data_IF_853385708925
#
_entry.id   IF_853385708925
#
_cell.length_a   1.000
_cell.length_b   1.000
_cell.length_c   1.000
_cell.angle_alpha   90.00
_cell.angle_beta   90.00
_cell.angle_gamma   90.00
#
_symmetry.space_group_name_H-M   'P 1'
#
loop_
_entity.id
_entity.type
_entity.pdbx_description
1 polymer ?
#
# COMPACT_ATOMS: atom_id res chain seq x y z
N UNK A 1 -22.71 7.94 -2.91
CA UNK A 1 -22.47 7.08 -3.90
C UNK A 1 -22.01 5.81 -3.57
N UNK A 2 -22.76 5.08 -3.09
CA UNK A 2 -22.41 3.97 -2.52
C UNK A 2 -21.89 3.07 -4.07
N UNK A 3 -20.26 2.86 -4.11
CA UNK A 3 -19.57 1.58 -4.86
C UNK A 3 -19.64 0.38 -4.24
N UNK A 4 -20.80 0.22 -4.13
CA UNK A 4 -21.50 -1.40 -4.16
C UNK A 4 -21.06 -2.14 -5.28
N UNK A 5 -20.17 -3.31 -5.21
CA UNK A 5 -19.72 -4.30 -6.06
C UNK A 5 -20.70 -4.91 -6.69
N UNK A 6 -21.06 -5.99 -5.55
CA UNK A 6 -22.08 -6.46 -5.72
C UNK A 6 -22.74 -6.82 -4.22
N UNK A 7 -23.71 -7.42 -3.73
CA UNK A 7 -24.62 -7.77 -3.20
C UNK A 7 -24.37 -9.38 -2.67
N UNK A 8 -24.04 -9.87 -1.41
CA UNK A 8 -24.12 -11.16 -1.33
C UNK A 8 -24.30 -11.35 -0.02
N UNK A 9 -25.31 -12.55 -0.39
CA UNK A 9 -26.27 -12.50 0.79
C UNK A 9 -26.86 -11.38 1.83
N UNK A 10 -27.07 -10.26 1.25
CA UNK A 10 -28.21 -9.41 2.02
C UNK A 10 -26.69 -8.42 2.40
N UNK A 11 -25.59 -8.44 2.26
CA UNK A 11 -24.62 -7.55 2.89
C UNK A 11 -23.82 -6.74 1.52
N UNK A 12 -23.99 -5.45 1.36
CA UNK A 12 -23.52 -4.52 0.61
C UNK A 12 -22.05 -4.75 0.53
N UNK A 13 -21.09 -5.68 -0.48
CA UNK A 13 -19.76 -5.39 -0.91
C UNK A 13 -19.26 -4.30 -1.14
N UNK A 14 -18.71 -3.48 -0.70
CA UNK A 14 -17.87 -1.67 -1.24
C UNK A 14 -16.80 -2.30 -1.99
N UNK A 15 -16.36 -1.59 -2.75
CA UNK A 15 -15.49 -1.62 -4.01
C UNK A 15 -13.77 -1.59 -3.16
N UNK A 16 -13.69 -0.52 -2.31
CA UNK A 16 -12.63 -0.04 -1.41
C UNK A 16 -12.46 -1.38 -0.26
N UNK A 17 -13.27 -1.98 0.57
CA UNK A 17 -13.01 -3.07 1.31
C UNK A 17 -12.47 -4.10 0.43
N UNK A 18 -13.18 -4.52 -0.88
CA UNK A 18 -13.08 -5.89 -1.69
C UNK A 18 -11.75 -5.69 -2.23
N UNK A 19 -11.03 -4.26 -2.88
CA UNK A 19 -9.79 -4.31 -3.38
C UNK A 19 -8.49 -3.94 -2.13
N UNK A 20 -8.99 -3.60 -1.04
CA UNK A 20 -7.78 -3.47 -0.03
C UNK A 20 -8.04 -5.45 0.17
N UNK A 21 -8.91 -6.08 0.60
CA UNK A 21 -9.10 -7.51 0.82
C UNK A 21 -8.37 -8.62 -0.37
N UNK A 22 -8.57 -7.93 -1.57
CA UNK A 22 -7.38 -8.51 -2.86
C UNK A 22 -5.99 -8.25 -2.70
N UNK A 23 -5.71 -7.19 -2.30
CA UNK A 23 -4.38 -6.04 -2.12
C UNK A 23 -3.98 -7.03 -0.86
N UNK A 24 -4.51 -7.57 0.03
CA UNK A 24 -3.87 -8.59 1.15
C UNK A 24 -3.70 -9.89 0.79
N UNK A 25 -4.74 -9.93 -0.09
CA UNK A 25 -4.17 -11.60 -0.09
C UNK A 25 -3.05 -11.67 -1.36
N UNK A 26 -3.04 -10.90 -2.53
CA UNK A 26 -2.07 -10.98 -3.43
C UNK A 26 -0.72 -10.66 -2.23
N UNK A 27 -0.43 -9.51 -1.72
CA UNK A 27 0.29 -9.44 -1.12
C UNK A 27 0.97 -10.31 -0.37
N UNK A 28 -0.30 -11.14 0.61
CA UNK A 28 0.39 -12.45 1.41
C UNK A 28 0.96 -13.61 0.97
N UNK A 29 0.44 -14.02 -0.13
CA UNK A 29 0.86 -14.93 -1.35
C UNK A 29 2.20 -14.70 -2.24
N UNK A 30 2.73 -12.61 -2.44
CA UNK A 30 3.97 -12.34 -3.01
C UNK A 30 4.88 -12.51 -2.10
N UNK A 31 4.87 -11.88 -0.56
CA UNK A 31 5.58 -12.24 0.74
C UNK A 31 5.55 -13.55 0.98
N UNK A 32 4.71 -14.36 0.75
CA UNK A 32 5.30 -15.81 0.84
C UNK A 32 6.28 -16.57 -0.24
N UNK A 33 6.17 -16.18 -1.76
CA UNK A 33 6.44 -16.56 -2.84
C UNK A 33 8.20 -16.20 -2.87
N UNK A 34 8.65 -14.97 -2.15
CA UNK A 34 9.52 -14.66 -2.45
C UNK A 34 10.08 -14.68 -0.68
N UNK A 35 9.65 -15.04 0.14
CA UNK A 35 9.74 -15.20 1.39
C UNK A 35 10.73 -17.05 1.33
N UNK A 36 9.82 -17.82 0.95
CA UNK A 36 10.60 -18.92 0.37
C UNK A 36 11.63 -18.89 -0.33
N UNK A 37 11.98 -18.19 -1.64
CA UNK A 37 13.09 -17.65 -1.99
C UNK A 37 14.56 -17.48 -1.13
N UNK A 38 13.88 -16.58 0.05
CA UNK A 38 15.48 -15.72 0.77
C UNK A 38 15.74 -17.26 2.19
N UNK A 39 14.99 -18.88 2.11
CA UNK A 39 14.18 -19.16 3.27
C UNK A 39 13.92 -18.58 4.37
N UNK A 40 13.23 -17.93 4.06
CA UNK A 40 11.72 -17.42 5.50
C UNK A 40 11.01 -18.72 5.85
N UNK A 41 10.34 -19.31 6.45
CA UNK A 41 9.22 -20.36 6.98
C UNK A 41 8.13 -19.44 6.44
N UNK A 42 6.96 -20.13 5.79
CA UNK A 42 5.82 -19.71 5.54
C UNK A 42 4.79 -19.57 6.47
N UNK A 43 4.60 -20.64 7.26
CA UNK A 43 3.82 -20.22 8.72
C UNK A 43 4.15 -19.41 8.77
N UNK A 44 5.28 -18.96 9.84
CA UNK A 44 5.38 -17.61 10.30
C UNK A 44 5.15 -16.43 9.73
N UNK A 45 5.67 -16.35 8.32
CA UNK A 45 4.96 -14.78 7.73
C UNK A 45 3.90 -15.08 7.56
N UNK A 46 2.92 -16.36 6.91
CA UNK A 46 1.32 -15.80 7.27
C UNK A 46 0.66 -15.74 8.49
N UNK A 47 0.80 -16.41 8.99
CA UNK A 47 1.04 -15.71 11.16
C UNK A 47 1.10 -14.65 11.61
N UNK A 48 2.04 -13.54 10.78
CA UNK A 48 2.26 -12.01 10.93
C UNK A 48 1.30 -11.67 10.16
N UNK A 49 1.49 -11.58 9.11
CA UNK A 49 -0.35 -11.63 8.35
C UNK A 49 -1.58 -11.15 8.79
N UNK A 50 -1.88 -12.64 9.82
CA UNK A 50 -2.96 -12.69 10.35
C UNK A 50 -2.78 -11.80 11.69
N UNK A 51 -1.93 -11.90 12.52
CA UNK A 51 -2.19 -10.83 13.61
C UNK A 51 -1.72 -9.63 13.20
N UNK A 52 -1.09 -8.91 11.99
CA UNK A 52 -1.32 -7.88 11.75
C UNK A 52 -2.37 -7.37 11.01
N UNK A 53 -3.42 -8.24 10.67
CA UNK A 53 -4.70 -7.95 10.36
C UNK A 53 -5.41 -7.72 11.19
N UNK A 54 -5.62 -8.64 12.57
CA UNK A 54 -6.04 -8.75 13.22
C UNK A 54 -6.17 -7.62 14.26
N UNK A 55 -4.99 -7.33 14.39
CA UNK A 55 -4.71 -5.73 15.56
C UNK A 55 -5.75 -4.50 14.39
N UNK A 56 -4.98 -4.61 13.20
CA UNK A 56 -5.77 -3.75 12.42
C UNK A 56 -6.77 -3.53 12.79
N UNK A 57 -7.90 -4.45 12.60
CA UNK A 57 -9.47 -4.12 12.28
C UNK A 57 -10.38 -4.44 14.21
N UNK A 58 -9.21 -5.16 15.22
CA UNK A 58 -9.23 -4.95 16.40
C UNK A 58 -9.14 -3.27 16.81
N UNK A 59 -8.26 -2.94 16.38
CA UNK A 59 -7.27 -1.19 16.98
C UNK A 59 -8.49 -0.29 16.23
N UNK A 60 -8.52 -0.25 14.83
CA UNK A 60 -9.46 0.25 13.94
C UNK A 60 -10.84 0.72 14.51
N UNK A 61 -11.52 -0.79 14.95
CA UNK A 61 -12.59 -0.41 15.88
C UNK A 61 -13.17 -0.05 17.20
N UNK A 62 -12.08 -0.05 17.92
CA UNK A 62 -11.70 0.63 19.16
C UNK A 62 -11.82 1.78 19.12
N UNK A 63 -10.53 2.57 17.90
CA UNK A 63 -10.52 3.67 18.14
C UNK A 63 -12.03 4.47 17.62
N UNK A 64 -12.47 3.59 16.28
CA UNK A 64 -13.58 4.42 15.53
C UNK A 64 -15.03 4.47 16.81
N UNK A 65 -15.22 3.44 17.37
CA UNK A 65 -15.97 3.55 18.65
C UNK A 65 -16.21 4.83 19.70
N UNK A 66 -14.64 4.69 20.15
CA UNK A 66 -14.02 5.82 21.16
C UNK A 66 -14.44 7.06 20.48
N UNK A 67 -14.08 7.31 19.25
CA UNK A 67 -14.42 8.06 18.65
C UNK A 67 -15.80 8.94 18.60
N UNK A 68 -16.33 8.38 18.55
CA UNK A 68 -18.13 8.53 18.83
C UNK A 68 -18.84 9.14 20.03
N UNK A 69 -18.33 8.13 21.17
CA UNK A 69 -19.04 7.39 21.89
C UNK A 69 -18.18 7.87 23.13
N UNK A 70 -16.52 8.13 23.20
CA UNK A 70 -15.66 8.49 24.01
C UNK A 70 -15.78 7.39 24.98
N UNK A 71 -15.64 8.14 26.51
CA UNK A 71 -16.13 7.07 27.86
C UNK A 71 -17.09 6.56 27.97
N UNK A 72 -18.51 6.62 27.28
CA UNK A 72 -19.64 6.36 26.97
C UNK A 72 -19.63 4.56 26.35
N UNK A 73 -18.08 4.07 26.04
CA UNK A 73 -17.71 3.03 25.55
C UNK A 73 -17.76 1.86 26.49
N UNK A 74 -17.41 2.19 27.32
CA UNK A 74 -17.13 1.73 28.91
C UNK A 74 -18.54 1.16 29.61
N UNK A 75 -19.67 1.80 29.40
CA UNK A 75 -20.95 1.66 29.66
C UNK A 75 -21.44 0.76 29.14
N UNK A 76 -21.41 0.62 27.46
CA UNK A 76 -22.28 -0.47 26.78
C UNK A 76 -21.07 -0.88 25.91
N UNK A 77 -20.56 -1.80 26.42
CA UNK A 77 -19.05 -2.75 25.50
C UNK A 77 -19.87 -3.40 24.31
N UNK A 78 -21.52 -3.49 24.03
CA UNK A 78 -22.01 -4.32 22.87
C UNK A 78 -21.56 -3.40 21.96
N UNK A 79 -21.53 -1.98 21.67
CA UNK A 79 -21.61 -1.17 20.87
C UNK A 79 -20.28 -1.38 20.01
N UNK A 80 -18.99 -2.39 20.11
CA UNK A 80 -18.15 -2.77 19.42
C UNK A 80 -18.12 -3.67 18.53
N UNK A 81 -19.35 -4.21 18.84
CA UNK A 81 -19.81 -5.45 18.06
C UNK A 81 -21.04 -4.55 16.97
N UNK A 82 -21.25 -3.69 17.09
CA UNK A 82 -22.62 -3.36 16.43
C UNK A 82 -22.04 -2.36 14.77
N UNK A 83 -22.27 -2.91 13.76
CA UNK A 83 -21.73 -2.16 12.37
C UNK A 83 -20.24 -2.54 12.02
N UNK A 84 -19.71 -2.54 10.69
CA UNK A 84 -18.60 -3.34 10.51
C UNK A 84 -17.11 -1.72 10.13
N UNK A 85 -17.80 -0.78 10.59
CA UNK A 85 -16.80 0.48 10.39
C UNK A 85 -15.42 0.27 10.97
N UNK A 86 -14.83 1.26 10.28
CA UNK A 86 -13.36 0.90 11.10
C UNK A 86 -12.50 1.91 11.08
N UNK A 87 -12.21 2.96 11.74
CA UNK A 87 -10.52 3.82 12.20
C UNK A 87 -9.45 3.57 10.71
N UNK A 88 -9.81 3.63 10.20
CA UNK A 88 -8.33 3.48 8.98
C UNK A 88 -6.98 3.95 9.35
N UNK A 89 -6.82 5.21 10.36
CA UNK A 89 -5.65 5.69 10.42
C UNK A 89 -5.21 4.94 12.19
N UNK A 90 -6.08 4.92 12.60
CA UNK A 90 -5.59 4.48 14.08
C UNK A 90 -5.48 3.08 13.65
N UNK A 91 -6.35 2.52 13.04
CA UNK A 91 -5.64 0.87 12.97
C UNK A 91 -4.55 0.95 11.97
N UNK A 92 -4.36 1.56 11.13
CA UNK A 92 -3.25 1.30 10.01
C UNK A 92 -1.84 1.80 11.40
N UNK A 93 -1.66 2.73 12.10
CA UNK A 93 -0.70 3.21 13.25
C UNK A 93 -0.42 1.83 14.22
N UNK A 94 -1.72 1.54 14.71
CA UNK A 94 -1.49 0.03 15.66
C UNK A 94 -1.18 -0.87 14.76
N UNK A 95 -1.47 -1.38 13.77
CA UNK A 95 -1.09 -2.81 12.77
C UNK A 95 0.80 -2.20 12.34
N UNK A 96 0.92 -1.02 12.20
CA UNK A 96 2.37 -0.75 12.02
C UNK A 96 3.09 -0.85 13.26
N UNK A 97 2.97 -0.61 14.26
CA UNK A 97 3.89 -0.94 15.74
C UNK A 97 3.59 -2.24 15.57
N UNK A 98 3.06 -2.94 15.92
CA UNK A 98 2.10 -4.52 16.73
C UNK A 98 3.09 -5.25 15.24
N UNK A 99 2.91 -4.79 13.81
CA UNK A 99 4.17 -5.46 12.90
C UNK A 99 5.04 -5.50 13.19
N UNK A 100 5.84 -4.20 13.38
CA UNK A 100 7.18 -4.19 13.80
C UNK A 100 7.63 -4.66 14.80
N UNK A 101 6.95 -4.89 16.25
CA UNK A 101 7.08 -5.57 16.85
C UNK A 101 7.13 -7.25 17.03
N UNK A 102 6.15 -7.91 16.27
CA UNK A 102 5.93 -8.99 15.76
C UNK A 102 7.69 -9.52 14.43
N UNK A 103 7.45 -8.81 13.95
CA UNK A 103 9.04 -8.80 12.67
C UNK A 103 10.08 -8.97 13.53
N UNK A 104 10.54 -8.17 14.86
CA UNK A 104 11.52 -8.64 15.68
C UNK A 104 11.55 -9.72 16.50
N UNK A 105 10.21 -10.07 17.08
CA UNK A 105 9.65 -11.30 17.63
C UNK A 105 10.11 -12.26 16.54
N UNK A 106 9.82 -12.58 15.59
CA UNK A 106 9.14 -13.90 15.28
C UNK A 106 10.45 -13.97 14.21
N UNK A 107 11.18 -13.08 13.23
CA UNK A 107 12.24 -13.14 12.74
C UNK A 107 13.36 -12.52 13.01
N UNK A 108 14.58 -13.90 12.82
CA UNK A 108 15.84 -13.66 13.56
C UNK A 108 16.86 -12.62 12.18
N UNK A 109 16.24 -12.56 11.15
CA UNK A 109 16.91 -11.81 9.69
C UNK A 109 15.70 -10.71 9.60
N UNK A 110 15.40 -9.60 10.60
CA UNK A 110 14.24 -8.60 9.99
C UNK A 110 14.08 -8.25 8.89
N UNK A 111 15.46 -7.42 8.57
CA UNK A 111 15.60 -6.81 7.08
C UNK A 111 15.44 -7.87 6.05
N UNK A 112 15.70 -9.11 6.05
CA UNK A 112 15.33 -9.65 4.75
C UNK A 112 13.95 -10.32 4.52
N UNK A 113 13.03 -9.77 5.68
CA UNK A 113 11.98 -10.29 5.57
C UNK A 113 11.39 -8.86 4.86
N UNK A 114 11.72 -7.84 5.74
CA UNK A 114 11.09 -6.77 5.08
C UNK A 114 11.08 -5.95 3.65
N UNK A 115 12.25 -6.85 3.29
CA UNK A 115 12.64 -6.86 1.71
C UNK A 115 11.81 -7.24 1.27
N UNK A 116 11.75 -8.87 1.70
CA UNK A 116 10.74 -9.93 0.74
C UNK A 116 9.23 -9.09 0.67
N UNK A 117 8.45 -8.52 1.94
CA UNK A 117 7.24 -7.41 2.06
C UNK A 117 7.44 -6.16 1.22
N UNK A 118 8.33 -5.39 0.83
CA UNK A 118 8.61 -4.21 0.51
C UNK A 118 8.03 -4.34 -1.14
N UNK A 119 8.14 -4.75 -1.94
CA UNK A 119 7.29 -5.05 -2.81
C UNK A 119 5.57 -5.10 -2.68
N UNK A 120 5.49 -6.21 -2.09
CA UNK A 120 4.15 -6.69 -1.70
C UNK A 120 3.41 -5.70 -0.99
N UNK A 121 3.73 -4.74 -0.07
CA UNK A 121 3.61 -3.72 0.36
C UNK A 121 3.12 -2.37 -0.86
N UNK A 122 4.14 -2.32 -1.87
CA UNK A 122 3.59 -1.28 -3.14
C UNK A 122 2.44 -1.84 -3.53
N UNK A 123 2.09 -3.21 -4.20
CA UNK A 123 0.55 -3.78 -4.71
C UNK A 123 -0.21 -3.87 -3.54
N UNK A 124 -0.63 -3.79 -2.45
CA UNK A 124 -1.28 -3.51 -1.29
C UNK A 124 -1.10 -2.33 -1.37
N UNK A 125 -0.92 -0.85 -1.71
CA UNK A 125 -1.39 -0.06 -1.68
C UNK A 125 -1.56 0.52 -3.05
N UNK A 126 -1.43 0.07 -3.97
CA UNK A 126 -1.94 -0.11 -5.59
C UNK A 126 -3.07 -0.23 -5.72
N UNK A 127 -3.73 -1.35 -4.85
CA UNK A 127 -4.86 -1.75 -4.67
C UNK A 127 -6.23 -1.08 -3.60
N UNK A 128 -5.67 -1.09 -3.02
CA UNK A 128 -6.44 0.25 -2.20
C UNK A 128 -6.40 1.92 -2.51
N UNK A 129 -5.44 2.00 -3.07
CA UNK A 129 -5.56 3.79 -4.36
C UNK A 129 -6.64 3.07 -5.15
N UNK A 130 -6.77 2.28 -5.89
CA UNK A 130 -7.47 1.88 -6.99
C UNK A 130 -9.40 1.38 -6.37
N UNK A 131 -9.45 0.87 -5.22
CA UNK A 131 -10.61 0.88 -4.46
C UNK A 131 -11.03 2.31 -3.94
N UNK A 132 -10.09 3.50 -3.75
CA UNK A 132 -10.43 4.56 -3.23
C UNK A 132 -11.28 5.08 -3.86
N UNK A 133 -12.79 6.27 -3.19
CA UNK A 133 -12.99 7.51 -3.21
C UNK A 133 -12.66 8.33 -3.35
N UNK A 134 -11.68 8.63 -2.44
CA UNK A 134 -11.02 9.80 -2.36
C UNK A 134 -10.69 10.81 -3.53
N UNK A 135 -11.14 11.47 -4.04
CA UNK A 135 -11.07 12.20 -5.34
C UNK A 135 -10.25 13.86 -5.02
N UNK A 136 -9.03 14.13 -5.63
CA UNK A 136 -8.20 15.33 -5.93
C UNK A 136 -9.04 16.53 -6.35
N UNK A 137 -8.73 18.04 -6.12
CA UNK A 137 -8.93 18.83 -6.51
C UNK A 137 -9.91 19.23 -7.83
N UNK A 138 -10.67 20.26 -7.50
CA UNK A 138 -11.22 20.15 -9.30
C UNK A 138 -10.37 21.04 -10.30
N UNK A 139 -10.52 20.16 -11.47
CA UNK A 139 -9.99 20.53 -12.87
C UNK A 139 -11.11 20.42 -13.75
N UNK A 140 -10.15 20.95 -14.93
CA UNK A 140 -9.99 21.15 -16.19
C UNK A 140 -9.76 20.00 -17.41
N UNK A 141 -9.06 19.22 -16.82
CA UNK A 141 -8.12 18.27 -17.65
C UNK A 141 -9.25 17.52 -18.06
N UNK A 142 -8.85 16.99 -19.29
CA UNK A 142 -10.04 15.86 -20.16
C UNK A 142 -10.08 14.75 -19.73
N UNK A 143 -8.96 14.36 -18.88
CA UNK A 143 -9.20 12.91 -17.74
C UNK A 143 -9.83 12.62 -16.50
N UNK A 144 -10.59 14.06 -16.31
CA UNK A 144 -11.17 14.59 -15.32
C UNK A 144 -12.22 13.40 -15.24
N UNK A 145 -12.74 13.32 -13.76
CA UNK A 145 -13.96 12.27 -13.25
C UNK A 145 -14.96 13.42 -12.93
N UNK A 146 -16.01 13.04 -13.63
CA UNK A 146 -17.22 13.89 -13.47
C UNK A 146 -17.93 13.53 -12.35
N UNK A 147 -18.38 13.79 -11.46
CA UNK A 147 -18.95 13.55 -10.08
C UNK A 147 -20.29 14.74 -9.81
N UNK A 148 -21.43 14.54 -10.41
CA UNK A 148 -22.30 15.52 -10.80
C UNK A 148 -21.91 16.57 -11.40
N UNK A 149 -22.06 17.87 -11.04
CA UNK A 149 -21.91 19.17 -11.46
C UNK A 149 -19.76 19.37 -11.53
N UNK A 150 -19.14 18.26 -10.71
CA UNK A 150 -17.71 18.97 -10.65
C UNK A 150 -17.28 17.97 -11.13
N UNK A 151 -15.78 18.25 -12.03
CA UNK A 151 -14.69 17.72 -13.06
C UNK A 151 -13.23 17.72 -11.74
N UNK A 152 -13.46 16.57 -10.92
CA UNK A 152 -11.96 16.37 -10.11
C UNK A 152 -10.52 15.79 -10.51
N UNK A 153 -9.98 15.62 -10.23
CA UNK A 153 -8.62 14.92 -10.56
C UNK A 153 -9.01 13.42 -10.36
N UNK A 154 -8.63 12.43 -11.25
CA UNK A 154 -8.83 11.07 -10.36
C UNK A 154 -7.48 10.72 -9.64
N UNK A 155 -7.42 11.07 -8.37
CA UNK A 155 -6.22 11.06 -8.12
C UNK A 155 -5.90 9.86 -7.02
N UNK A 156 -6.96 8.57 -7.20
CA UNK A 156 -7.12 7.19 -6.78
C UNK A 156 -6.39 6.47 -7.95
N UNK A 157 -6.62 7.13 -9.65
CA UNK A 157 -5.89 5.97 -10.35
C UNK A 157 -4.48 6.77 -10.33
N UNK A 158 -3.99 7.94 -10.04
CA UNK A 158 -2.96 7.97 -9.74
C UNK A 158 -2.31 7.58 -8.83
N UNK A 159 -2.81 7.40 -7.71
CA UNK A 159 -1.98 6.86 -6.73
C UNK A 159 -1.85 5.14 -6.83
N UNK A 160 -3.08 4.43 -7.77
CA UNK A 160 -3.10 3.09 -7.94
C UNK A 160 -1.80 2.99 -9.16
N UNK A 161 -1.87 3.77 -9.92
CA UNK A 161 -0.67 3.11 -11.24
C UNK A 161 0.65 3.33 -10.96
N UNK A 162 0.89 5.17 -10.10
CA UNK A 162 2.38 5.40 -9.12
C UNK A 162 2.73 3.94 -8.44
N UNK A 163 2.26 3.67 -7.60
CA UNK A 163 2.44 2.14 -6.75
C UNK A 163 2.88 0.90 -7.72
N UNK A 164 1.54 1.15 -8.23
CA UNK A 164 2.09 -0.77 -9.03
C UNK A 164 3.52 -0.15 -9.74
N UNK A 165 3.45 0.89 -10.57
CA UNK A 165 4.94 1.32 -11.43
C UNK A 165 5.82 1.12 -10.23
N UNK A 166 6.23 1.43 -8.61
CA UNK A 166 6.70 1.42 -7.72
C UNK A 166 7.08 -0.31 -7.44
N UNK A 167 5.76 -1.24 -7.26
CA UNK A 167 5.83 -2.74 -7.32
C UNK A 167 6.77 -3.10 -8.23
N UNK A 168 6.36 -2.27 -9.76
CA UNK A 168 7.11 -3.26 -10.65
C UNK A 168 8.82 -3.08 -11.01
N UNK A 169 9.06 -1.59 -10.52
CA UNK A 169 10.52 -1.56 -10.50
C UNK A 169 11.12 -2.48 -9.38
N UNK A 170 10.73 -2.63 -7.90
CA UNK A 170 11.16 -3.57 -6.81
C UNK A 170 11.54 -4.37 -7.16
N UNK A 171 9.70 -5.15 -7.82
CA UNK A 171 9.79 -6.30 -8.44
C UNK A 171 11.37 -6.93 -9.31
N UNK A 172 11.52 -6.11 -9.92
CA UNK A 172 13.19 -6.35 -11.05
C UNK A 172 13.86 -6.11 -10.07
N UNK A 173 14.25 -5.15 -9.40
CA UNK A 173 15.48 -4.73 -8.62
C UNK A 173 15.73 -5.98 -7.40
N UNK A 174 14.71 -6.74 -7.30
CA UNK A 174 14.86 -7.86 -5.93
C UNK A 174 15.79 -9.05 -6.52
N UNK A 175 16.22 -8.66 -7.62
CA UNK A 175 17.03 -10.14 -8.12
C UNK A 175 18.72 -9.40 -8.34
N UNK A 176 18.62 -8.06 -8.05
CA UNK A 176 20.02 -7.22 -7.69
C UNK A 176 20.16 -6.59 -6.54
N UNK A 177 19.88 -7.52 -5.55
CA UNK A 177 19.73 -6.38 -4.25
C UNK A 177 21.39 -6.98 -4.06
N UNK A 178 21.91 -5.80 -3.32
CA UNK A 178 23.54 -5.99 -2.79
C UNK A 178 23.91 -6.12 -1.34
N UNK A 179 22.51 -5.60 -0.39
CA UNK A 179 22.74 -5.92 0.84
C UNK A 179 21.05 -5.65 1.35
N UNK A 180 20.46 -6.52 2.69
CA UNK A 180 19.77 -6.57 3.36
C UNK A 180 19.24 -5.22 4.00
N UNK A 181 17.83 -4.78 3.06
CA UNK A 181 17.01 -4.04 3.88
C UNK A 181 17.12 -3.11 2.49
N UNK A 182 17.59 -3.22 1.42
CA UNK A 182 17.73 -2.55 0.14
C UNK A 182 16.30 -1.86 -0.41
N UNK A 183 15.65 -2.97 -0.56
CA UNK A 183 14.31 -3.02 -1.03
C UNK A 183 13.28 -2.05 -0.24
N UNK A 184 13.39 -1.99 0.96
CA UNK A 184 12.26 -1.30 2.01
C UNK A 184 13.04 -0.13 2.09
N UNK A 185 14.10 0.33 2.03
CA UNK A 185 14.37 2.06 2.32
C UNK A 185 14.19 2.30 0.36
N UNK A 186 14.62 1.77 -0.55
CA UNK A 186 13.70 1.63 -1.94
C UNK A 186 12.38 1.81 -2.11
N UNK A 187 11.58 1.53 -1.17
CA UNK A 187 10.51 1.00 -1.63
C UNK A 187 9.54 2.58 -0.37
N UNK A 188 10.14 3.02 0.65
CA UNK A 188 9.88 3.76 1.40
C UNK A 188 10.55 5.75 0.28
N UNK A 189 11.45 5.56 -0.12
CA UNK A 189 11.87 6.45 -0.91
C UNK A 189 11.04 6.62 -1.85
N UNK A 190 10.45 5.84 -2.71
CA UNK A 190 9.95 5.48 -4.35
C UNK A 190 8.68 6.36 -3.48
N UNK A 191 7.84 5.64 -2.67
CA UNK A 191 6.18 5.96 -1.97
C UNK A 191 6.41 7.04 -1.51
N UNK A 192 7.49 7.69 -0.80
CA UNK A 192 7.89 9.18 -0.50
C UNK A 192 8.12 10.22 -1.55
N UNK A 193 8.53 9.81 -2.77
CA UNK A 193 8.03 10.95 -4.20
C UNK A 193 6.92 10.84 -4.43
N UNK A 194 6.46 9.56 -4.36
CA UNK A 194 4.77 9.41 -4.74
C UNK A 194 4.01 10.31 -4.38
N UNK A 195 3.77 10.13 -2.90
CA UNK A 195 3.25 10.86 -1.86
C UNK A 195 3.58 12.28 -1.84
N UNK A 196 4.73 12.74 -2.21
CA UNK A 196 4.93 14.29 -2.61
C UNK A 196 4.94 14.86 -4.27
N UNK A 197 4.63 13.90 -4.92
CA UNK A 197 3.14 14.16 -6.44
C UNK A 197 2.22 14.47 -6.03
N UNK A 198 1.56 13.14 -5.28
CA UNK A 198 -0.08 13.42 -5.35
C UNK A 198 -0.73 14.44 -4.57
N UNK A 199 0.59 14.88 -3.72
CA UNK A 199 -0.04 16.01 -3.12
C UNK A 199 -0.36 17.24 -3.85
N UNK A 200 0.29 17.55 -5.01
CA UNK A 200 -0.19 18.60 -5.98
C UNK A 200 -1.83 18.79 -6.36
N UNK A 201 -1.91 17.55 -6.15
CA UNK A 201 -3.85 16.88 -6.47
C UNK A 201 -4.57 16.78 -5.38
N UNK A 202 -4.42 16.71 -4.44
CA UNK A 202 -5.01 17.15 -3.16
C UNK A 202 -5.89 18.47 -2.88
N UNK A 203 -6.80 18.36 -2.62
CA UNK A 203 -7.49 19.84 -2.33
C UNK A 203 -6.91 20.22 -0.88
N UNK A 204 -6.33 21.44 -1.25
CA UNK A 204 -5.49 22.24 -0.02
C UNK A 204 -6.66 22.69 1.17
N UNK A 205 -6.24 22.29 2.13
CA UNK A 205 -7.67 23.24 3.30
C UNK A 205 -6.28 23.82 4.21
N UNK A 206 -6.66 24.20 4.77
CA UNK A 206 -6.07 24.77 6.44
C UNK A 206 -5.25 23.79 7.16
N UNK A 207 -5.66 22.27 7.38
CA UNK A 207 -5.28 21.45 7.84
C UNK A 207 -4.43 20.32 6.88
N UNK A 208 -3.87 20.80 5.94
CA UNK A 208 -2.98 20.33 4.88
C UNK A 208 -1.75 19.75 5.50
N UNK A 209 -0.87 18.44 4.95
CA UNK A 209 -0.03 18.59 5.74
C UNK A 209 1.19 18.91 4.61
N UNK A 210 1.91 19.75 5.71
CA UNK A 210 2.86 20.54 4.71
C UNK A 210 3.83 19.42 3.35
N UNK A 211 4.12 20.05 2.33
CA UNK A 211 4.59 19.07 1.34
C UNK A 211 5.98 18.66 2.12
N UNK A 212 6.52 19.38 2.71
CA UNK A 212 7.94 19.07 3.59
C UNK A 212 7.84 17.69 4.02
N UNK A 213 6.38 17.41 4.36
CA UNK A 213 6.57 15.78 5.65
C UNK A 213 6.78 14.28 4.24
N UNK A 214 6.77 14.79 2.95
CA UNK A 214 7.35 13.79 1.87
C UNK A 214 8.22 13.92 1.39
N UNK A 215 8.81 15.38 1.22
CA UNK A 215 9.87 16.07 0.31
C UNK A 215 11.23 15.80 1.10
N UNK A 216 11.25 15.63 2.55
CA UNK A 216 12.18 15.34 3.11
C UNK A 216 12.66 14.24 3.46
N UNK A 217 11.96 13.06 3.79
CA UNK A 217 12.34 11.95 3.68
C UNK A 217 12.04 11.06 2.40
N UNK A 218 11.88 11.70 1.39
CA UNK A 218 11.95 11.30 -0.06
C UNK A 218 13.41 11.42 -0.58
N UNK A 219 14.23 12.98 -0.30
CA UNK A 219 15.57 13.69 -0.39
C UNK A 219 16.15 12.13 0.73
N UNK A 220 15.91 12.71 2.01
CA UNK A 220 16.93 11.77 2.79
C UNK A 220 16.95 10.11 2.64
N UNK A 221 16.02 9.51 2.15
CA UNK A 221 15.81 7.97 1.61
C UNK A 221 16.55 7.80 0.21
N UNK A 222 16.34 8.69 -0.89
CA UNK A 222 16.78 8.32 -1.61
C UNK A 222 18.43 8.11 -1.55
N UNK A 223 18.64 9.19 -1.08
CA UNK A 223 20.35 9.65 -0.53
C UNK A 223 20.93 8.24 0.00
N UNK A 224 20.52 7.68 1.26
CA UNK A 224 20.35 6.50 1.89
C UNK A 224 20.79 5.34 0.69
N UNK A 225 19.69 5.14 0.26
CA UNK A 225 20.01 4.44 -0.98
C UNK A 225 20.74 4.03 -1.74
N UNK A 226 21.07 5.27 -2.17
CA UNK A 226 22.20 5.40 -2.95
C UNK A 226 23.66 5.49 -2.38
N UNK A 227 24.16 6.07 -0.98
CA UNK A 227 24.89 5.80 -0.73
C UNK A 227 25.23 4.48 -0.14
N UNK A 228 24.22 3.58 0.29
CA UNK A 228 24.25 2.46 0.74
C UNK A 228 24.75 0.94 -0.01
N UNK A 229 24.29 1.36 -1.44
CA UNK A 229 24.55 0.71 -3.19
C UNK A 229 25.38 1.12 -3.49
N UNK A 230 25.93 1.96 -3.50
CA UNK A 230 27.53 2.27 -3.64
C UNK A 230 29.07 2.14 -2.84
N UNK A 231 28.63 1.98 -1.41
CA UNK A 231 29.00 0.98 -0.29
C UNK A 231 29.24 0.04 -0.33
N UNK A 232 28.27 -0.62 -0.45
CA UNK A 232 27.90 -2.24 -0.30
C UNK A 232 28.83 -2.97 -1.29
N UNK A 233 29.55 -3.98 -0.82
CA UNK A 233 30.19 -4.84 -1.30
C UNK A 233 29.51 -5.68 -2.61
N UNK A 234 30.35 -6.09 -3.84
CA UNK A 234 29.78 -6.71 -5.12
C UNK A 234 29.44 -8.43 -4.38
N UNK A 235 28.04 -8.43 -3.49
CA UNK A 235 27.95 -10.12 -3.70
C UNK A 235 28.07 -10.58 -4.43
N UNK A 236 28.75 -12.30 -5.02
CA UNK A 236 28.82 -13.15 -6.12
C UNK A 236 26.97 -12.80 -6.54
N UNK A 237 26.76 -12.79 -7.45
CA UNK A 237 25.62 -12.31 -8.56
C UNK A 237 24.95 -13.31 -8.31
N UNK A 238 23.60 -13.84 -7.73
CA UNK A 238 22.96 -15.41 -7.53
C UNK A 238 23.04 -15.70 -9.21
N UNK A 239 23.58 -17.01 -9.35
CA UNK A 239 23.65 -17.61 -10.87
C UNK A 239 22.64 -17.67 -11.71
N UNK A 240 21.32 -16.66 -11.76
CA UNK A 240 20.17 -16.89 -12.94
C UNK A 240 20.12 -15.59 -13.32
N UNK A 241 21.12 -15.54 -14.05
CA UNK A 241 20.43 -14.15 -15.02
C UNK A 241 19.65 -14.36 -16.44
N UNK A 242 18.19 -14.55 -16.19
CA UNK A 242 17.57 -14.32 -16.94
C UNK A 242 17.07 -12.90 -16.99
N UNK A 243 17.82 -12.45 -18.23
CA UNK A 243 17.37 -11.21 -18.53
C UNK A 243 15.87 -11.48 -19.16
N UNK A 244 14.82 -10.62 -18.22
CA UNK A 244 13.53 -10.64 -19.23
C UNK A 244 14.03 -9.28 -20.00
N UNK A 245 13.31 -9.21 -21.20
CA UNK A 245 13.28 -8.22 -22.30
C UNK A 245 12.78 -6.96 -21.36
N UNK A 246 13.66 -5.90 -21.23
CA UNK A 246 13.49 -4.69 -21.03
C UNK A 246 11.71 -3.89 -21.51
N UNK A 247 11.82 -4.25 -22.68
CA UNK A 247 10.54 -3.80 -23.75
C UNK A 247 9.49 -4.57 -23.17
N UNK A 248 9.16 -6.20 -23.20
CA UNK A 248 8.33 -6.79 -22.28
C UNK A 248 7.74 -6.71 -21.10
N UNK A 249 8.85 -5.75 -20.35
CA UNK A 249 9.00 -5.23 -19.18
C UNK A 249 7.73 -3.93 -19.02
N UNK A 250 8.09 -2.99 -19.75
CA UNK A 250 7.86 -1.75 -20.47
C UNK A 250 6.04 -1.70 -20.73
N UNK A 251 6.00 -3.12 -21.99
CA UNK A 251 4.59 -3.29 -21.98
C UNK A 251 3.81 -3.82 -20.83
N UNK A 252 4.67 -4.53 -20.00
CA UNK A 252 3.62 -5.47 -18.85
C UNK A 252 3.17 -4.46 -18.07
N UNK A 253 4.03 -2.99 -18.01
CA UNK A 253 3.55 -2.35 -16.60
C UNK A 253 2.56 -1.13 -17.73
N UNK A 254 2.58 -0.62 -19.00
CA UNK A 254 1.80 0.02 -19.82
C UNK A 254 0.37 -0.97 -20.13
N UNK A 255 0.40 -2.13 -20.21
CA UNK A 255 -0.82 -2.99 -20.23
C UNK A 255 -1.40 -3.13 -19.07
N UNK A 256 -0.96 -3.20 -17.58
CA UNK A 256 -1.71 -3.19 -16.48
C UNK A 256 -2.18 -1.86 -16.11
N UNK A 257 -1.25 -0.56 -16.38
CA UNK A 257 -1.93 0.70 -16.01
C UNK A 257 -3.04 1.08 -16.95
N UNK A 258 -2.65 0.66 -18.20
CA UNK A 258 -4.24 1.08 -19.21
C UNK A 258 -5.35 -0.23 -18.87
N UNK A 259 -5.76 -1.46 -18.18
CA UNK A 259 -6.77 -2.14 -17.64
C UNK A 259 -6.81 -1.48 -16.13
N UNK A 260 -6.10 -1.20 -15.66
CA UNK A 260 -6.70 -0.33 -14.14
C UNK A 260 -7.21 0.98 -14.68
N UNK A 261 -7.18 1.80 -15.51
CA UNK A 261 -7.42 2.76 -15.76
C UNK A 261 -8.83 2.82 -16.50
N UNK A 262 -9.09 1.23 -17.48
CA UNK A 262 -10.12 0.89 -18.05
C UNK A 262 -11.17 0.54 -16.91
N UNK A 263 -10.62 0.13 -15.79
CA UNK A 263 -11.60 -0.57 -14.96
C UNK A 263 -12.18 0.42 -13.40
N UNK A 264 -11.15 1.66 -13.42
CA UNK A 264 -11.57 2.58 -12.92
C UNK A 264 -12.40 3.47 -13.73
N UNK A 265 -12.35 4.00 -14.57
CA UNK A 265 -13.24 4.76 -15.05
C UNK A 265 -14.77 3.58 -15.77
N UNK A 266 -14.01 2.52 -15.75
CA UNK A 266 -16.02 1.65 -15.70
C UNK A 266 -17.02 1.78 -14.31
N UNK A 267 -15.99 1.97 -13.61
CA UNK A 267 -17.09 2.37 -11.95
C UNK A 267 -17.50 3.77 -12.41
N UNK A 268 -16.77 5.10 -12.58
CA UNK A 268 -17.40 5.92 -12.69
C UNK A 268 -18.09 6.62 -13.88
N UNK A 269 -18.00 5.89 -14.97
CA UNK A 269 -19.03 6.15 -16.10
C UNK A 269 -20.26 5.47 -16.05
#
# INVERSE_FOLDING_TARGET
MENVLFIFAGIPVYSYGFMIGLGLICGSLLTCREGRRRGLDHDTIFSWFVWTTAVFLISGRIAFVFSLHRWRMFIYPWVLFTGFQVDETAGLIAAAVAGLFLVFRFFPTPLVFLDAMAPALAIMQSFANLGSNVFGRQTTVPWAVQLGYFKLHPMPLYGAIAYYLIFSILWRARRYTRFDGQLVIGFFALSSWTQWFLLRFREQSAVSWSPWVFLVPAVALSAAWVYLYVNAPLLPLSKRRVRSPVVGWILSVLAVSLTMTLVFFWRFG
#
